data_IF_076385627287
#
_entry.id   IF_076385627287
#
_cell.length_a   1.000
_cell.length_b   1.000
_cell.length_c   1.000
_cell.angle_alpha   90.00
_cell.angle_beta   90.00
_cell.angle_gamma   90.00
#
_symmetry.space_group_name_H-M   'P 1'
#
loop_
_entity.id
_entity.type
_entity.pdbx_description
1 polymer ?
#
# COMPACT_ATOMS: atom_id res chain seq x y z
N UNK A 1 4.57 -3.44 16.12
CA UNK A 1 4.28 -1.78 16.01
C UNK A 1 4.09 -1.67 14.80
N UNK A 2 3.05 -0.77 14.34
CA UNK A 2 2.53 -0.18 13.05
C UNK A 2 3.48 0.53 12.30
N UNK A 3 3.67 0.06 11.07
CA UNK A 3 4.40 1.73 10.49
C UNK A 3 4.26 2.38 9.32
N UNK A 4 3.71 2.98 9.82
CA UNK A 4 2.50 4.08 8.65
C UNK A 4 3.76 5.29 7.78
N UNK A 5 3.67 5.17 6.28
CA UNK A 5 4.75 5.63 5.30
C UNK A 5 3.69 6.47 4.27
N UNK A 6 4.51 7.07 4.01
CA UNK A 6 3.44 8.09 2.71
C UNK A 6 3.28 7.38 1.69
N UNK A 7 2.68 7.61 1.10
CA UNK A 7 2.24 6.75 -0.57
C UNK A 7 3.52 6.60 -1.40
N UNK A 8 4.48 7.82 -1.12
CA UNK A 8 5.78 7.74 -1.84
C UNK A 8 6.45 6.90 -1.58
N UNK A 9 6.72 6.77 0.02
CA UNK A 9 7.03 5.15 0.25
C UNK A 9 7.13 4.15 -0.18
N UNK A 10 5.56 4.14 0.46
CA UNK A 10 4.90 2.70 -0.47
C UNK A 10 5.13 2.54 -1.77
N UNK A 11 5.26 3.62 -2.33
CA UNK A 11 5.29 3.05 -3.74
C UNK A 11 6.87 2.79 -4.39
N UNK A 12 7.77 3.35 -3.64
CA UNK A 12 8.93 2.82 -3.72
C UNK A 12 9.81 1.60 -3.07
N UNK A 13 8.62 1.46 -2.55
CA UNK A 13 9.01 0.00 -1.64
C UNK A 13 8.46 -1.51 -2.34
N UNK A 14 7.71 -0.96 -3.19
CA UNK A 14 6.94 -2.21 -4.25
C UNK A 14 7.48 -1.74 -5.62
N UNK A 15 8.23 -0.66 -5.90
CA UNK A 15 8.92 -0.41 -7.24
C UNK A 15 7.49 -0.06 -8.28
N UNK A 16 6.45 0.58 -7.47
CA UNK A 16 5.30 1.04 -9.13
C UNK A 16 5.55 2.53 -8.23
N UNK A 17 4.73 3.22 -9.16
CA UNK A 17 4.01 4.65 -9.64
C UNK A 17 2.86 5.14 -8.16
N UNK A 18 3.25 5.90 -7.63
CA UNK A 18 2.08 6.75 -6.85
C UNK A 18 0.54 6.20 -6.76
N UNK A 19 0.42 6.58 -8.45
CA UNK A 19 -0.76 6.15 -8.89
C UNK A 19 -1.43 4.46 -8.87
N UNK A 20 -0.17 3.85 -9.33
CA UNK A 20 -0.59 2.41 -8.43
C UNK A 20 -0.74 2.02 -7.53
N UNK A 21 -0.82 2.61 -6.34
CA UNK A 21 -0.73 2.86 -4.88
C UNK A 21 -2.31 3.72 -4.03
N UNK A 22 -2.35 4.26 -5.17
CA UNK A 22 -3.85 5.30 -4.95
C UNK A 22 -4.75 4.08 -6.23
N UNK A 23 -4.83 3.75 -6.43
CA UNK A 23 -5.59 2.61 -7.83
C UNK A 23 -5.68 1.48 -6.42
N UNK A 24 -4.28 0.35 -6.20
CA UNK A 24 -5.03 -0.27 -5.29
C UNK A 24 -5.51 0.27 -4.06
N UNK A 25 -5.53 1.53 -3.59
CA UNK A 25 -6.39 2.02 -2.05
C UNK A 25 -8.02 1.74 -2.96
N UNK A 26 -8.03 2.59 -3.94
CA UNK A 26 -9.66 2.53 -4.42
C UNK A 26 -9.93 1.36 -5.26
N UNK A 27 -9.34 -0.02 -5.12
CA UNK A 27 -10.05 -1.16 -5.55
C UNK A 27 -9.53 -1.74 -4.28
N UNK A 28 -9.81 -1.48 -2.62
CA UNK A 28 -9.45 -2.06 -1.72
C UNK A 28 -8.50 -3.12 -1.56
N UNK A 29 -7.48 -3.12 -2.31
CA UNK A 29 -6.17 -4.07 -2.24
C UNK A 29 -5.45 -3.96 -0.96
N UNK A 30 -5.42 -2.31 -0.66
CA UNK A 30 -4.34 -1.86 0.31
C UNK A 30 -5.49 -0.57 0.94
N UNK A 31 -5.04 -0.34 2.44
CA UNK A 31 -5.99 0.28 3.20
C UNK A 31 -5.05 1.82 3.10
N UNK A 32 -5.84 2.71 3.28
CA UNK A 32 -5.52 4.52 3.23
C UNK A 32 -6.09 4.87 4.61
N UNK A 33 -4.90 5.28 5.52
CA UNK A 33 -5.39 5.90 6.60
C UNK A 33 -5.24 7.40 6.14
N UNK A 34 -6.55 7.69 6.31
CA UNK A 34 -6.96 9.72 6.53
C UNK A 34 -6.13 10.28 7.94
N UNK A 35 -5.34 11.28 8.01
CA UNK A 35 -4.84 11.48 8.96
C UNK A 35 -5.30 13.14 8.83
N UNK A 36 -6.63 13.72 9.04
CA UNK A 36 -6.66 14.71 8.84
C UNK A 36 -7.26 15.35 7.55
N UNK A 37 -7.30 16.34 6.59
CA UNK A 37 -8.47 17.00 5.31
C UNK A 37 -7.41 16.13 4.43
N UNK A 38 -6.15 16.46 4.22
CA UNK A 38 -5.70 15.96 3.05
C UNK A 38 -4.00 15.00 3.19
N UNK A 39 -4.05 14.24 4.35
CA UNK A 39 -2.68 13.33 4.46
C UNK A 39 -3.37 11.90 4.61
N UNK A 40 -2.93 11.01 3.63
CA UNK A 40 -2.87 9.99 3.63
C UNK A 40 -2.13 8.90 3.70
N UNK A 41 -1.92 7.95 4.99
CA UNK A 41 -0.94 6.77 4.99
C UNK A 41 -1.14 5.63 4.85
N UNK A 42 -0.16 4.80 4.51
CA UNK A 42 -0.09 3.22 3.98
C UNK A 42 0.23 2.53 5.23
N UNK A 43 0.38 1.96 6.06
CA UNK A 43 1.16 0.79 7.29
C UNK A 43 1.91 0.07 6.22
N UNK A 44 2.87 -0.25 6.19
CA UNK A 44 3.87 -1.18 6.00
C UNK A 44 3.78 -2.88 6.24
N UNK A 45 3.07 -3.35 7.09
CA UNK A 45 2.72 -4.27 7.43
C UNK A 45 1.36 -4.73 6.68
N UNK A 46 0.65 -4.36 6.50
CA UNK A 46 -0.16 -4.55 5.73
C UNK A 46 -0.32 -4.82 4.32
N UNK A 47 0.65 -3.98 3.70
CA UNK A 47 1.32 -3.63 2.31
C UNK A 47 1.62 -5.21 2.47
N UNK A 48 2.85 -5.57 3.61
CA UNK A 48 3.48 -6.73 2.96
C UNK A 48 2.20 -8.25 3.43
N UNK A 49 1.48 -8.23 4.24
CA UNK A 49 0.20 -9.19 4.57
C UNK A 49 -0.73 -9.18 3.59
N UNK A 50 -0.88 -8.24 2.64
CA UNK A 50 -1.55 -8.15 1.23
C UNK A 50 -0.61 -8.87 -0.12
N UNK A 51 0.76 -9.23 -0.19
CA UNK A 51 1.46 -10.08 -0.42
C UNK A 51 1.08 -11.19 -0.73
N UNK A 52 0.78 -11.38 -1.59
CA UNK A 52 0.07 -13.30 -1.78
C UNK A 52 0.98 -13.75 -2.91
N UNK A 53 1.93 -14.98 -2.67
CA UNK A 53 1.93 -15.44 -3.64
C UNK A 53 1.61 -15.63 -4.42
N UNK A 54 1.94 -15.62 -5.86
CA UNK A 54 1.44 -15.67 -7.34
C UNK A 54 2.59 -16.61 -8.40
N UNK A 55 1.59 -18.17 -8.78
CA UNK A 55 3.18 -18.82 -9.29
C UNK A 55 2.55 -20.19 -8.20
N UNK A 56 2.31 -20.84 -8.52
CA UNK A 56 2.25 -22.30 -8.21
C UNK A 56 1.14 -23.43 -8.45
N UNK A 57 0.97 -23.90 -9.74
CA UNK A 57 0.56 -25.01 -9.86
C UNK A 57 0.67 -24.79 -11.75
N UNK A 58 1.83 -25.30 -11.66
CA UNK A 58 2.45 -26.50 -13.36
C UNK A 58 3.84 -27.01 -13.02
#
# INVERSE_FOLDING_TARGET
>A
MRRYVKIADAADYLKVTDRTIRQMIADGRLTGYRSGGRLVRLDLNEIDAAMRPFGGAA
#
